data_IF_847809398011
#
_entry.id   IF_847809398011
#
_cell.length_a   1.000
_cell.length_b   1.000
_cell.length_c   1.000
_cell.angle_alpha   90.00
_cell.angle_beta   90.00
_cell.angle_gamma   90.00
#
_symmetry.space_group_name_H-M   'P 1'
#
loop_
_entity.id
_entity.type
_entity.pdbx_description
1 polymer ?
#
# COMPACT_ATOMS: atom_id res chain seq x y z
N UNK A 1 -15.30 -7.80 -2.39
CA UNK A 1 -15.59 -6.35 -3.50
C UNK A 1 -15.57 -4.89 -1.95
N UNK A 2 -14.82 -3.39 -1.93
CA UNK A 2 -14.88 -2.76 -1.13
C UNK A 2 -16.60 -1.85 -2.05
N UNK A 3 -17.57 -1.97 -1.67
CA UNK A 3 -18.38 -1.20 -1.79
C UNK A 3 -19.16 0.17 -1.69
N UNK A 4 -18.50 0.16 -0.43
CA UNK A 4 -18.49 2.09 -0.08
C UNK A 4 -17.75 2.76 -1.01
N UNK A 5 -18.04 3.56 -1.77
CA UNK A 5 -17.04 4.69 -2.82
C UNK A 5 -15.90 5.03 -2.59
N UNK A 6 -16.38 5.94 -1.54
CA UNK A 6 -15.58 6.79 -0.26
C UNK A 6 -14.55 6.24 0.12
N UNK A 7 -15.08 5.34 0.80
CA UNK A 7 -13.53 4.28 1.83
C UNK A 7 -12.75 3.64 0.32
N UNK A 8 -13.03 3.02 -0.58
CA UNK A 8 -12.41 2.40 -1.43
C UNK A 8 -11.20 3.19 -1.72
N UNK A 9 -11.99 4.27 -2.41
CA UNK A 9 -11.20 5.72 -3.14
C UNK A 9 -10.14 6.06 -1.84
N UNK A 10 -10.63 6.30 -0.73
CA UNK A 10 -9.21 6.83 0.11
C UNK A 10 -8.53 5.76 0.72
N UNK A 11 -8.52 4.25 0.90
CA UNK A 11 -8.39 3.09 0.70
C UNK A 11 -7.00 3.51 -0.13
N UNK A 12 -7.31 3.23 -1.69
CA UNK A 12 -6.42 2.87 -2.58
C UNK A 12 -5.25 3.97 -2.89
N UNK A 13 -5.76 5.24 -2.35
CA UNK A 13 -4.75 6.13 -2.13
C UNK A 13 -3.84 5.96 -1.29
N UNK A 14 -4.48 6.15 0.29
CA UNK A 14 -3.32 5.29 0.97
C UNK A 14 -2.36 4.19 0.71
N UNK A 15 -3.08 3.45 0.07
CA UNK A 15 -2.02 2.25 -0.38
C UNK A 15 -1.13 2.89 -1.69
N UNK A 16 -1.67 3.62 -2.48
CA UNK A 16 -0.26 4.11 -3.84
C UNK A 16 0.73 5.14 -3.02
N UNK A 17 -0.08 6.14 -1.77
CA UNK A 17 1.48 6.70 -0.93
C UNK A 17 2.47 5.68 -0.18
N UNK A 18 2.10 4.93 0.38
CA UNK A 18 2.31 3.89 1.03
C UNK A 18 3.56 3.29 0.21
N UNK A 19 3.07 2.82 -1.23
CA UNK A 19 3.89 2.16 -2.58
C UNK A 19 4.95 3.34 -2.55
N UNK A 20 4.56 4.33 -3.37
CA UNK A 20 5.39 5.49 -3.27
C UNK A 20 6.69 5.98 -2.57
N UNK A 21 6.05 5.51 -1.00
CA UNK A 21 6.97 6.04 -0.20
C UNK A 21 8.24 4.90 0.25
N UNK A 22 7.71 3.63 0.05
CA UNK A 22 8.50 2.66 -0.04
C UNK A 22 9.78 2.12 -1.00
N UNK A 23 8.93 2.49 -2.33
CA UNK A 23 9.55 2.85 -3.54
C UNK A 23 11.22 3.47 -3.85
N UNK A 24 10.52 5.08 -3.25
CA UNK A 24 11.38 6.24 -2.88
C UNK A 24 12.15 5.50 -1.90
N UNK A 25 11.96 4.90 -0.67
CA UNK A 25 13.18 4.87 0.53
C UNK A 25 14.27 3.47 -0.41
N UNK A 26 13.64 2.63 -0.82
CA UNK A 26 14.19 1.45 -1.66
C UNK A 26 15.32 1.88 -3.01
N UNK A 27 14.41 2.86 -3.85
CA UNK A 27 15.52 3.32 -4.64
C UNK A 27 14.92 2.43 -5.83
N UNK A 28 13.75 1.41 -6.12
CA UNK A 28 13.95 0.43 -7.45
C UNK A 28 12.08 0.26 -6.99
N UNK A 29 11.56 -0.64 -7.88
CA UNK A 29 10.53 -1.15 -7.61
C UNK A 29 9.83 -2.29 -6.15
N UNK A 30 9.10 -2.06 -5.98
CA UNK A 30 9.07 -3.16 -5.00
C UNK A 30 7.54 -3.76 -5.10
N UNK A 31 7.52 -5.17 -4.68
CA UNK A 31 7.03 -5.95 -4.33
C UNK A 31 6.08 -5.88 -3.04
N UNK A 32 4.71 -5.65 -2.27
CA UNK A 32 4.22 -5.25 -0.62
C UNK A 32 3.64 -5.78 -0.79
N UNK A 33 3.65 -6.43 0.54
CA UNK A 33 2.51 -7.45 1.05
C UNK A 33 2.41 -7.08 2.63
N UNK A 34 0.94 -6.51 2.70
CA UNK A 34 0.46 -5.31 3.56
C UNK A 34 -0.78 -6.21 4.04
N UNK A 35 -1.53 -5.39 5.08
CA UNK A 35 -3.11 -5.71 5.66
C UNK A 35 -3.47 -4.60 6.08
N UNK A 36 -4.69 -3.94 6.27
CA UNK A 36 -5.68 -3.13 6.47
C UNK A 36 -6.37 -3.80 8.00
N UNK A 37 -6.29 -3.01 8.78
CA UNK A 37 -6.76 -3.44 10.66
C UNK A 37 -7.55 -1.91 10.52
N UNK A 38 -8.49 -1.89 11.41
CA UNK A 38 -8.64 -0.57 12.25
C UNK A 38 -8.51 0.44 11.27
N UNK A 39 -8.89 0.16 9.93
CA UNK A 39 -8.38 1.47 9.27
C UNK A 39 -6.95 2.14 8.78
N UNK A 40 -5.79 1.34 9.71
CA UNK A 40 -4.81 1.78 9.23
C UNK A 40 -3.96 0.42 8.14
N UNK A 41 -2.33 0.91 7.82
CA UNK A 41 -2.09 0.08 6.37
C UNK A 41 -1.07 -0.39 7.22
N UNK A 42 -0.35 -1.49 7.07
CA UNK A 42 0.31 -2.03 8.08
C UNK A 42 1.25 -3.21 6.71
N UNK A 43 2.61 -2.73 6.55
CA UNK A 43 3.66 -3.46 5.72
C UNK A 43 3.89 -4.83 6.68
N UNK A 44 4.12 -5.57 6.12
CA UNK A 44 4.22 -6.58 6.35
C UNK A 44 5.64 -7.31 6.01
N UNK A 45 5.93 -7.09 4.58
CA UNK A 45 6.72 -7.49 3.78
C UNK A 45 7.11 -6.79 2.60
N UNK A 46 7.69 -6.29 2.41
CA UNK A 46 8.48 -5.89 0.86
C UNK A 46 10.07 -5.98 0.41
N UNK A 47 10.04 -6.58 -0.64
CA UNK A 47 11.03 -6.90 -1.63
C UNK A 47 11.47 -6.21 -2.76
N UNK A 48 12.36 -5.85 -3.42
CA UNK A 48 12.82 -5.25 -4.73
C UNK A 48 11.99 -6.59 -6.20
N UNK A 49 11.72 -5.85 -6.69
CA UNK A 49 10.72 -6.66 -7.79
C UNK A 49 11.58 -7.28 -9.26
N UNK A 50 12.38 -7.89 -8.76
CA UNK A 50 13.59 -8.60 -9.51
C UNK A 50 13.54 -10.17 -10.07
#
# INVERSE_FOLDING_TARGET
>A
MIFDKGFQVSLFSRIADVGKILEGLYGCPQDIEGVVKDGLIYVVQSRPQI
#
